data_IF_371410791197
#
_entry.id   IF_371410791197
#
_cell.length_a   1.000
_cell.length_b   1.000
_cell.length_c   1.000
_cell.angle_alpha   90.00
_cell.angle_beta   90.00
_cell.angle_gamma   90.00
#
_symmetry.space_group_name_H-M   'P 1'
#
loop_
_entity.id
_entity.type
_entity.pdbx_description
1 polymer ?
#
# COMPACT_ATOMS: atom_id res chain seq x y z
N UNK A 1 10.22 13.59 -21.77
CA UNK A 1 8.59 13.54 -21.74
C UNK A 1 8.43 13.02 -20.61
N UNK A 2 7.39 13.99 -20.46
CA UNK A 2 6.68 14.07 -18.84
C UNK A 2 5.79 13.52 -18.44
N UNK A 3 4.99 13.05 -17.44
CA UNK A 3 4.67 11.80 -16.89
C UNK A 3 2.75 11.90 -17.17
N UNK A 4 2.06 10.86 -17.53
CA UNK A 4 0.75 10.95 -17.12
C UNK A 4 0.34 9.89 -16.18
N UNK A 5 -0.13 10.50 -15.11
CA UNK A 5 -0.98 10.11 -13.73
C UNK A 5 -1.72 9.46 -14.02
N UNK A 6 -2.56 8.66 -13.63
CA UNK A 6 -3.29 7.73 -13.41
C UNK A 6 -5.22 8.50 -13.89
N UNK A 7 -5.96 7.60 -14.64
CA UNK A 7 -7.26 7.92 -14.88
C UNK A 7 -8.64 6.97 -14.37
N UNK A 8 -9.11 7.18 -13.30
CA UNK A 8 -10.37 6.50 -13.56
C UNK A 8 -10.50 4.93 -12.29
N UNK A 9 -11.43 5.37 -11.29
CA UNK A 9 -13.15 5.60 -11.29
C UNK A 9 -13.37 5.72 -9.95
N UNK A 10 -14.62 6.34 -9.67
CA UNK A 10 -14.85 6.89 -8.22
C UNK A 10 -13.93 7.71 -7.47
N UNK A 11 -13.80 8.99 -7.58
CA UNK A 11 -12.56 9.69 -6.09
C UNK A 11 -13.28 10.73 -6.11
N UNK A 12 -13.92 11.53 -4.77
CA UNK A 12 -14.25 12.91 -4.71
C UNK A 12 -12.74 13.74 -5.41
N UNK A 13 -13.18 14.14 -6.93
CA UNK A 13 -11.88 15.18 -7.42
C UNK A 13 -10.52 14.94 -6.50
N UNK A 14 -9.99 13.40 -6.60
CA UNK A 14 -7.98 13.75 -6.42
C UNK A 14 -8.00 14.10 -7.93
N UNK A 15 -7.60 15.94 -7.72
CA UNK A 15 -7.02 16.73 -8.50
C UNK A 15 -5.72 16.36 -8.90
N UNK A 16 -5.33 16.12 -10.02
CA UNK A 16 -4.30 15.86 -10.31
C UNK A 16 -3.09 17.52 -11.24
N UNK A 17 -3.67 18.25 -10.83
CA UNK A 17 -2.83 19.54 -11.11
C UNK A 17 -1.94 20.27 -9.77
N UNK A 18 -0.96 19.58 -10.07
CA UNK A 18 0.15 19.91 -8.71
C UNK A 18 -0.14 21.52 -8.99
N UNK A 19 -0.22 22.49 -9.32
CA UNK A 19 -0.61 23.84 -9.00
C UNK A 19 -1.70 24.24 -8.05
N UNK A 20 -2.63 23.57 -7.65
CA UNK A 20 -3.20 23.78 -6.70
C UNK A 20 -2.80 23.24 -4.93
N UNK A 21 -2.11 22.41 -5.30
CA UNK A 21 -1.85 21.97 -3.86
C UNK A 21 -0.66 23.09 -2.63
N UNK A 22 -1.16 23.45 -1.89
CA UNK A 22 -0.38 24.29 -1.28
C UNK A 22 1.22 23.73 -1.04
N UNK A 23 0.84 22.38 -0.60
CA UNK A 23 2.28 21.60 -0.03
C UNK A 23 3.10 21.35 -1.39
N UNK A 24 2.58 21.84 -2.20
CA UNK A 24 3.27 20.81 -4.13
C UNK A 24 3.05 19.67 -3.92
N UNK A 25 2.53 19.05 -3.24
CA UNK A 25 2.44 17.61 -3.52
C UNK A 25 1.24 16.81 -3.56
N UNK A 26 1.04 15.70 -4.10
CA UNK A 26 0.04 14.75 -4.64
C UNK A 26 0.23 13.50 -3.73
N UNK A 27 -0.96 12.91 -3.31
CA UNK A 27 -2.35 13.23 -3.61
C UNK A 27 -2.60 14.16 -2.48
N UNK A 28 -4.66 15.04 -2.79
CA UNK A 28 -4.99 15.41 -1.70
C UNK A 28 -6.45 14.93 -2.09
N UNK A 29 -7.54 15.32 -1.37
CA UNK A 29 -9.14 14.99 -1.14
C UNK A 29 -9.72 16.18 -0.62
N UNK A 30 -10.30 16.67 -1.59
CA UNK A 30 -11.32 17.98 -1.36
C UNK A 30 -12.42 17.11 -0.83
N UNK A 31 -12.52 17.60 0.76
CA UNK A 31 -14.06 16.90 1.46
C UNK A 31 -14.58 18.46 1.45
N UNK A 32 -16.20 18.17 1.41
CA UNK A 32 -17.23 19.75 1.41
C UNK A 32 -15.96 20.98 0.75
N UNK A 33 -15.29 21.75 2.15
CA UNK A 33 -14.94 23.13 1.28
C UNK A 33 -13.54 22.85 2.36
N UNK A 34 -13.22 21.68 2.82
CA UNK A 34 -11.92 21.49 3.33
C UNK A 34 -10.77 20.57 2.51
N UNK A 35 -9.36 20.67 2.35
CA UNK A 35 -8.27 20.16 1.38
C UNK A 35 -7.34 19.10 2.70
N UNK A 36 -7.67 18.12 2.23
CA UNK A 36 -6.51 17.05 3.28
C UNK A 36 -5.91 16.40 2.46
N UNK A 37 -4.02 16.57 3.05
CA UNK A 37 -3.16 15.74 1.70
C UNK A 37 -2.50 14.99 3.04
N UNK A 38 -1.63 14.26 1.84
CA UNK A 38 -1.10 13.16 2.56
C UNK A 38 -1.76 11.72 1.90
N UNK A 39 -1.23 10.82 1.48
CA UNK A 39 -1.63 9.63 1.14
C UNK A 39 -2.31 8.99 2.60
N UNK A 40 -1.59 8.67 3.60
CA UNK A 40 -1.69 8.11 4.97
C UNK A 40 -2.97 8.78 5.64
N UNK A 41 -3.16 9.74 5.49
CA UNK A 41 -4.38 10.48 6.26
C UNK A 41 -5.33 10.76 5.60
N UNK A 42 -5.40 10.46 4.25
CA UNK A 42 -6.73 10.50 3.42
C UNK A 42 -7.15 9.48 3.75
N UNK A 43 -6.57 7.89 3.45
CA UNK A 43 -6.76 6.52 3.86
C UNK A 43 -7.67 6.50 4.68
N UNK A 44 -6.72 6.93 6.14
CA UNK A 44 -7.05 6.92 7.31
C UNK A 44 -8.54 7.23 7.92
N UNK A 45 -8.85 8.82 7.19
CA UNK A 45 -10.23 9.85 7.04
C UNK A 45 -11.17 8.69 6.48
N UNK A 46 -10.74 8.54 5.16
CA UNK A 46 -11.76 7.61 4.44
C UNK A 46 -12.11 5.94 5.00
N UNK A 47 -11.16 5.49 5.86
CA UNK A 47 -10.96 4.23 6.50
C UNK A 47 -12.09 4.28 7.95
N UNK A 48 -12.34 5.52 8.72
CA UNK A 48 -13.31 6.20 9.54
C UNK A 48 -14.53 6.23 9.17
N UNK A 49 -14.74 7.13 7.64
CA UNK A 49 -15.76 7.67 7.45
C UNK A 49 -16.37 6.31 6.75
N UNK A 50 -16.13 4.86 6.15
CA UNK A 50 -16.65 4.09 6.01
C UNK A 50 -16.88 3.01 6.92
N UNK A 51 -16.23 3.12 8.10
CA UNK A 51 -16.45 2.29 9.80
C UNK A 51 -15.06 0.52 8.94
N UNK A 52 -14.19 0.73 8.13
CA UNK A 52 -12.94 0.38 7.82
C UNK A 52 -11.39 0.52 9.14
N UNK A 53 -11.73 1.39 10.58
CA UNK A 53 -10.85 2.22 10.95
C UNK A 53 -10.50 0.59 12.21
N UNK A 54 -10.69 -0.38 11.81
CA UNK A 54 -11.00 -1.19 13.40
C UNK A 54 -12.27 -0.97 14.00
N UNK A 55 -12.57 -1.94 14.88
CA UNK A 55 -13.71 -1.86 15.57
C UNK A 55 -13.49 -0.83 17.14
N UNK A 56 -12.49 -0.38 17.42
CA UNK A 56 -12.18 0.17 18.42
C UNK A 56 -10.93 1.38 18.30
N UNK A 57 -10.32 1.68 19.45
CA UNK A 57 -9.39 2.67 19.28
C UNK A 57 -7.81 1.68 19.34
N UNK A 58 -8.21 0.99 19.83
CA UNK A 58 -6.96 -0.51 20.02
C UNK A 58 -6.50 -1.09 18.44
N UNK A 59 -7.47 -1.52 17.81
CA UNK A 59 -7.23 -2.36 16.27
C UNK A 59 -6.75 -0.94 15.56
N UNK A 60 -7.39 0.09 15.70
CA UNK A 60 -7.09 1.48 14.69
C UNK A 60 -5.63 1.94 14.80
N UNK A 61 -5.40 1.63 16.20
CA UNK A 61 -3.69 2.09 16.42
C UNK A 61 -2.61 0.77 16.11
N UNK A 62 -3.68 -0.62 15.77
CA UNK A 62 -2.68 -0.94 15.36
C UNK A 62 -2.71 -1.09 13.98
N UNK A 63 -3.97 -0.57 13.06
CA UNK A 63 -4.01 -0.58 11.87
C UNK A 63 -2.80 0.06 11.19
N UNK A 64 -2.62 1.61 12.17
CA UNK A 64 -1.97 2.20 12.08
C UNK A 64 -0.37 2.07 11.73
N UNK A 65 -0.21 1.11 13.14
CA UNK A 65 1.46 1.08 13.46
C UNK A 65 1.68 0.28 12.19
N UNK A 66 1.00 -0.62 11.76
CA UNK A 66 1.58 -1.67 10.77
C UNK A 66 1.35 -1.15 9.53
N UNK A 67 0.71 -0.20 8.93
CA UNK A 67 0.59 0.41 7.60
C UNK A 67 1.95 1.64 7.98
N UNK A 68 2.25 2.36 8.94
CA UNK A 68 3.37 3.01 8.98
C UNK A 68 4.74 2.04 8.87
N UNK A 69 4.97 0.92 9.88
CA UNK A 69 5.58 -0.27 9.43
C UNK A 69 5.97 -0.45 8.08
N UNK A 70 4.79 -0.82 7.64
CA UNK A 70 4.98 -1.07 6.31
C UNK A 70 5.74 0.11 4.94
N UNK A 71 5.21 1.30 5.17
CA UNK A 71 5.88 2.99 4.67
C UNK A 71 7.40 2.61 4.76
N UNK A 72 7.83 2.57 6.51
CA UNK A 72 9.35 2.12 6.60
C UNK A 72 9.94 1.19 5.99
N UNK A 73 9.60 0.16 6.02
CA UNK A 73 9.77 -0.98 5.09
C UNK A 73 10.27 -0.61 3.29
N UNK A 74 9.57 0.09 2.90
CA UNK A 74 9.33 0.81 1.48
C UNK A 74 10.54 1.35 1.62
N UNK A 75 10.64 2.39 2.36
CA UNK A 75 12.37 3.34 2.92
C UNK A 75 13.20 2.99 3.10
N UNK A 76 12.93 1.84 3.95
CA UNK A 76 14.77 0.83 4.15
C UNK A 76 14.90 -0.16 2.43
N UNK A 77 13.98 -0.33 1.53
CA UNK A 77 14.36 -1.42 0.23
C UNK A 77 14.25 0.01 -1.28
N UNK A 78 13.90 1.17 -0.96
CA UNK A 78 13.76 2.06 -1.57
C UNK A 78 15.22 2.24 -2.71
N UNK A 79 16.98 2.32 -1.97
CA UNK A 79 17.51 2.40 -3.25
C UNK A 79 17.75 1.18 -4.61
N UNK A 80 17.28 -0.35 -3.64
CA UNK A 80 17.51 -1.57 -4.49
C UNK A 80 16.28 -1.57 -5.61
N UNK A 81 14.89 -1.31 -5.13
CA UNK A 81 13.95 -0.67 -5.60
C UNK A 81 14.28 0.29 -7.11
N UNK A 82 14.79 1.42 -6.63
CA UNK A 82 15.24 2.27 -7.40
C UNK A 82 15.95 2.39 -8.72
N UNK A 83 17.54 1.03 -8.35
CA UNK A 83 18.07 0.95 -9.12
C UNK A 83 17.47 -0.43 -10.33
N UNK A 84 16.60 -1.29 -9.63
CA UNK A 84 16.19 -2.28 -10.30
C UNK A 84 15.13 -1.43 -11.30
N UNK A 85 14.44 -0.60 -11.08
CA UNK A 85 13.85 0.20 -12.25
C UNK A 85 14.26 1.12 -12.95
N UNK A 86 16.07 1.32 -12.95
CA UNK A 86 16.62 2.55 -13.76
C UNK A 86 16.02 3.72 -13.53
N UNK A 87 15.91 4.04 -12.53
CA UNK A 87 15.70 5.34 -11.86
C UNK A 87 17.15 5.61 -10.56
N UNK A 88 17.74 5.08 -10.53
CA UNK A 88 19.09 5.12 -9.95
C UNK A 88 20.26 3.92 -10.47
N UNK A 89 21.59 5.11 -10.51
CA UNK A 89 22.82 4.20 -10.41
C UNK A 89 22.83 3.51 -9.22
N UNK A 90 23.59 2.11 -9.36
CA UNK A 90 23.92 1.39 -8.37
C UNK A 90 24.32 -0.65 -8.56
N UNK A 91 24.50 -1.17 -8.02
CA UNK A 91 24.85 -2.43 -8.05
C UNK A 91 24.21 -3.45 -7.37
N UNK A 92 22.84 -4.24 -8.14
CA UNK A 92 21.99 -4.81 -8.11
C UNK A 92 22.48 -6.02 -6.50
N UNK A 93 23.63 -6.84 -6.90
CA UNK A 93 24.33 -7.50 -6.49
C UNK A 93 24.75 -6.89 -4.75
N UNK A 94 25.28 -6.03 -4.72
CA UNK A 94 25.80 -5.20 -3.49
C UNK A 94 24.54 -4.65 -2.70
N UNK A 95 23.13 -4.39 -3.58
CA UNK A 95 22.09 -4.24 -2.30
C UNK A 95 21.44 -5.53 -2.12
N UNK A 96 21.51 -6.33 -2.93
CA UNK A 96 20.71 -7.49 -3.17
C UNK A 96 20.48 -7.92 -1.14
N UNK A 97 21.72 -8.37 -0.56
CA UNK A 97 21.85 -8.84 0.92
C UNK A 97 20.69 -8.08 1.85
N UNK A 98 21.01 -6.40 1.97
CA UNK A 98 20.28 -5.93 2.77
C UNK A 98 18.53 -5.75 2.23
N UNK A 99 18.22 -6.01 0.52
CA UNK A 99 16.71 -6.18 0.54
C UNK A 99 16.46 -7.14 1.06
N UNK A 100 16.84 -8.60 0.82
CA UNK A 100 16.46 -10.25 1.53
C UNK A 100 16.42 -9.74 2.63
N UNK A 101 17.34 -9.33 3.47
CA UNK A 101 17.18 -9.39 5.16
C UNK A 101 16.11 -8.58 5.02
N UNK A 102 16.06 -7.48 4.51
CA UNK A 102 14.49 -6.28 5.24
C UNK A 102 13.16 -6.79 5.01
N UNK A 103 13.16 -7.41 3.74
CA UNK A 103 11.67 -8.09 2.90
C UNK A 103 11.57 -9.59 4.21
N UNK A 104 12.96 -10.28 4.61
CA UNK A 104 12.26 -11.16 5.34
C UNK A 104 11.75 -10.96 6.94
N UNK A 105 12.97 -9.54 7.72
CA UNK A 105 12.08 -8.97 8.53
C UNK A 105 10.56 -8.49 8.69
N UNK A 106 10.09 -7.90 7.48
CA UNK A 106 8.74 -7.24 6.78
C UNK A 106 7.68 -8.31 6.97
N UNK A 107 8.25 -9.47 5.68
CA UNK A 107 6.91 -10.52 6.07
C UNK A 107 7.13 -11.13 7.19
N UNK A 108 8.09 -11.63 7.67
CA UNK A 108 7.80 -12.06 9.13
C UNK A 108 7.10 -11.31 10.00
N UNK A 109 7.07 -10.32 9.94
CA UNK A 109 6.30 -9.47 10.80
C UNK A 109 4.79 -9.49 10.58
N UNK A 110 4.54 -9.32 8.99
CA UNK A 110 3.20 -8.67 8.58
C UNK A 110 2.53 -10.44 9.01
N UNK A 111 3.69 -11.26 8.54
CA UNK A 111 2.72 -12.92 8.86
C UNK A 111 2.06 -13.28 10.55
N UNK A 112 3.16 -12.65 11.04
CA UNK A 112 2.36 -12.86 12.95
C UNK A 112 1.67 -11.92 13.34
N UNK A 113 1.60 -10.49 12.84
CA UNK A 113 0.08 -10.42 12.62
C UNK A 113 -1.16 -10.72 12.30
N UNK A 114 -1.39 -10.98 11.00
CA UNK A 114 -1.83 -11.98 10.26
C UNK A 114 -2.52 -13.51 11.30
N UNK A 115 -1.44 -14.11 11.70
CA UNK A 115 -1.59 -14.94 12.15
C UNK A 115 -2.30 -14.92 14.15
N UNK A 116 -2.12 -13.49 14.39
CA UNK A 116 -2.75 -12.92 15.44
C UNK A 116 -4.02 -12.49 14.91
N UNK A 117 -4.74 -11.95 14.27
CA UNK A 117 -5.95 -11.66 13.82
C UNK A 117 -6.97 -12.97 13.78
N UNK A 118 -6.35 -13.85 13.14
CA UNK A 118 -6.78 -14.78 12.78
C UNK A 118 -8.64 -14.87 12.01
N UNK A 119 -8.78 -13.50 11.38
CA UNK A 119 -10.14 -13.34 10.73
C UNK A 119 -9.54 -13.14 9.18
N UNK A 120 -8.38 -13.66 8.78
CA UNK A 120 -7.45 -13.55 7.80
C UNK A 120 -7.13 -12.10 6.61
N UNK A 121 -7.54 -11.20 7.66
CA UNK A 121 -7.13 -9.86 7.50
C UNK A 121 -6.19 -9.30 9.09
N UNK A 122 -5.76 -8.10 9.01
CA UNK A 122 -5.04 -7.90 9.88
C UNK A 122 -5.78 -7.74 11.20
N UNK A 123 -6.75 -7.08 11.22
CA UNK A 123 -7.77 -6.86 12.24
C UNK A 123 -9.18 -7.86 12.41
N UNK A 124 -9.50 -7.82 12.94
CA UNK A 124 -11.11 -8.75 13.68
C UNK A 124 -12.12 -9.03 12.04
N UNK A 125 -11.84 -7.53 11.03
CA UNK A 125 -12.41 -7.96 9.71
C UNK A 125 -11.33 -6.96 8.73
N UNK A 126 -12.32 -6.65 7.61
CA UNK A 126 -11.25 -6.27 6.35
C UNK A 126 -11.49 -4.93 6.83
N UNK A 127 -10.41 -3.81 6.72
CA UNK A 127 -9.64 -2.24 7.44
C UNK A 127 -9.07 -1.58 6.20
N UNK A 128 -9.02 -0.48 6.41
CA UNK A 128 -8.40 0.25 5.02
C UNK A 128 -6.97 0.12 5.07
N UNK A 129 -5.93 -0.16 5.61
CA UNK A 129 -4.92 -0.93 6.14
C UNK A 129 -4.95 -2.07 5.53
N UNK A 130 -5.77 -2.84 5.13
CA UNK A 130 -5.46 -4.26 4.16
C UNK A 130 -5.47 -3.94 2.85
N UNK A 131 -5.87 -2.62 2.35
CA UNK A 131 -5.73 -1.90 0.99
C UNK A 131 -4.50 -1.74 0.56
N UNK A 132 -4.53 -1.20 1.72
CA UNK A 132 -2.38 -0.57 1.35
C UNK A 132 -1.54 -1.23 1.02
N UNK A 133 -2.00 -2.37 2.32
CA UNK A 133 -1.21 -3.58 1.96
C UNK A 133 -1.20 -4.73 1.04
N UNK A 134 -2.03 -4.88 0.39
CA UNK A 134 -2.41 -5.52 -0.92
C UNK A 134 -1.99 -5.07 -1.89
N UNK A 135 -2.12 -3.40 -2.15
CA UNK A 135 -0.95 -2.85 -3.00
C UNK A 135 0.15 -2.99 -2.78
N UNK A 136 0.81 -2.93 -1.54
CA UNK A 136 2.32 -3.02 -1.42
C UNK A 136 2.70 -4.03 -1.38
N UNK A 137 2.26 -5.52 -0.94
CA UNK A 137 2.34 -6.86 -1.72
C UNK A 137 2.44 -6.79 -2.76
N UNK A 138 1.66 -6.27 -3.77
CA UNK A 138 1.43 -6.69 -5.42
C UNK A 138 2.24 -6.01 -6.32
N UNK A 139 3.02 -4.73 -5.46
CA UNK A 139 4.09 -3.98 -5.88
C UNK A 139 5.52 -5.09 -5.72
N UNK A 140 5.70 -5.14 -4.26
CA UNK A 140 6.68 -6.35 -3.96
C UNK A 140 6.68 -7.35 -5.33
N UNK A 141 5.45 -8.20 -5.45
CA UNK A 141 5.53 -9.44 -5.77
C UNK A 141 5.94 -9.29 -7.78
N UNK A 142 5.28 -8.12 -7.94
CA UNK A 142 5.75 -7.11 -9.43
C UNK A 142 7.41 -7.23 -9.51
N UNK A 143 8.11 -6.84 -8.44
CA UNK A 143 9.64 -6.49 -8.58
C UNK A 143 9.96 -7.49 -8.47
N UNK A 144 9.43 -8.28 -7.20
CA UNK A 144 10.38 -9.93 -7.03
C UNK A 144 8.86 -10.72 -6.90
N UNK A 145 8.66 -11.29 -7.90
CA UNK A 145 7.89 -12.61 -7.53
C UNK A 145 8.23 -13.83 -6.71
N UNK A 146 10.24 -14.18 -6.71
CA UNK A 146 10.62 -15.28 -6.07
C UNK A 146 10.37 -15.13 -4.74
N UNK A 147 11.20 -13.78 -4.58
CA UNK A 147 11.11 -13.92 -3.16
C UNK A 147 9.85 -13.82 -2.58
N UNK A 148 8.49 -12.88 -2.97
CA UNK A 148 7.72 -13.01 -2.97
C UNK A 148 7.00 -13.95 -2.59
N UNK A 149 7.07 -15.28 -3.42
CA UNK A 149 6.50 -16.67 -3.68
C UNK A 149 6.97 -17.59 -2.46
N UNK A 150 8.08 -16.68 -2.03
CA UNK A 150 8.50 -17.80 -0.82
C UNK A 150 7.57 -17.63 0.50
N UNK A 151 6.46 -17.05 0.27
CA UNK A 151 5.59 -16.47 1.59
C UNK A 151 4.20 -16.55 1.34
N UNK A 152 3.62 -17.88 0.97
CA UNK A 152 2.76 -17.91 0.58
C UNK A 152 1.60 -17.73 1.03
N UNK A 153 1.39 -17.48 2.72
CA UNK A 153 0.12 -16.94 3.56
C UNK A 153 0.64 -15.03 3.28
N UNK A 154 1.27 -14.70 2.82
CA UNK A 154 1.41 -13.38 2.77
C UNK A 154 0.89 -13.67 1.15
N UNK A 155 0.72 -13.78 0.22
CA UNK A 155 0.50 -14.19 -1.17
C UNK A 155 -1.49 -14.52 -1.06
N UNK A 156 -1.44 -15.17 -0.32
CA UNK A 156 -3.03 -15.57 0.14
C UNK A 156 -3.74 -14.39 0.59
N UNK A 157 -3.08 -13.23 1.86
CA UNK A 157 -3.54 -12.14 1.88
C UNK A 157 -3.99 -11.35 0.97
N UNK A 158 -3.20 -11.40 -0.26
CA UNK A 158 -3.29 -10.31 -0.81
C UNK A 158 -4.10 -10.52 -1.92
N UNK A 159 -4.29 -12.10 -2.66
CA UNK A 159 -5.34 -12.30 -3.19
C UNK A 159 -7.14 -12.35 -2.56
N UNK A 160 -6.96 -12.39 -0.98
CA UNK A 160 -8.23 -12.11 -0.69
C UNK A 160 -8.41 -10.82 -0.56
N UNK A 161 -7.66 -9.98 -0.39
CA UNK A 161 -8.07 -8.42 -0.43
C UNK A 161 -8.85 -7.94 -2.14
N UNK A 162 -7.84 -8.48 -3.12
CA UNK A 162 -7.83 -8.27 -4.35
C UNK A 162 -9.22 -8.88 -5.15
N UNK A 163 -9.62 -10.35 -4.62
CA UNK A 163 -10.69 -10.81 -4.48
C UNK A 163 -12.07 -10.70 -3.94
N UNK A 164 -12.02 -9.78 -2.90
CA UNK A 164 -13.43 -8.74 -2.31
C UNK A 164 -14.44 -8.14 -3.79
N UNK A 165 -15.37 -8.65 -4.05
CA UNK A 165 -16.17 -8.46 -5.25
C UNK A 165 -16.40 -6.94 -5.50
N UNK A 166 -16.49 -5.97 -4.92
CA UNK A 166 -16.14 -4.51 -4.55
C UNK A 166 -14.75 -3.78 -5.29
N UNK A 167 -13.96 -4.64 -4.84
CA UNK A 167 -12.30 -4.16 -5.18
C UNK A 167 -11.77 -4.93 -6.50
N UNK A 168 -12.77 -6.47 -6.32
CA UNK A 168 -12.35 -6.80 -8.19
C UNK A 168 -12.84 -6.23 -9.21
N UNK A 169 -14.15 -5.53 -9.05
CA UNK A 169 -15.06 -4.96 -9.78
C UNK A 169 -14.20 -3.95 -10.18
N UNK A 170 -13.75 -2.68 -9.05
CA UNK A 170 -12.89 -1.70 -9.55
C UNK A 170 -11.48 -1.87 -10.22
N UNK A 171 -10.87 -3.23 -9.75
CA UNK A 171 -9.62 -3.29 -10.33
C UNK A 171 -9.90 -3.38 -11.75
N UNK A 172 -11.24 -4.16 -11.99
CA UNK A 172 -11.21 -4.14 -13.72
C UNK A 172 -11.82 -3.49 -14.65
N UNK A 173 -12.25 -2.69 -13.96
CA UNK A 173 -12.66 -1.03 -14.06
C UNK A 173 -11.82 -0.12 -14.74
N UNK A 174 -10.83 -0.31 -13.58
CA UNK A 174 -9.48 0.83 -13.56
C UNK A 174 -8.12 0.27 -14.63
N UNK A 175 -8.22 -1.20 -15.60
CA UNK A 175 -7.57 -1.68 -15.76
C UNK A 175 -6.51 -1.83 -14.96
N UNK A 176 -5.51 -2.58 -15.95
CA UNK A 176 -3.73 -2.74 -15.15
C UNK A 176 -2.86 -1.50 -15.04
N UNK A 177 -2.41 -1.57 -14.14
CA UNK A 177 -1.49 -0.31 -13.86
C UNK A 177 0.05 -0.72 -13.85
N UNK A 178 0.33 -0.13 -15.43
CA UNK A 178 2.13 -0.64 -15.48
C UNK A 178 2.77 -0.20 -14.61
N UNK A 179 3.16 -0.01 -13.44
CA UNK A 179 4.47 0.09 -12.47
C UNK A 179 6.08 -0.46 -12.67
#
# INVERSE_FOLDING_TARGET
MPSRFLKLLWIPKISNNFSASETGKAPWLDVDNERIYESLALTRYLGRKFNLAGKDEMESAQIDSIVDTCKDFFDEVQSYLSVKRGRSEGNLEELRPKYDETCKKWYTYLQSRLDKAKSGFITSKISWGDFLLAEGILTMQNFDEEFTGKYPKIVEYKDRVFSHPKIKEYVEKRGDLLY
#
